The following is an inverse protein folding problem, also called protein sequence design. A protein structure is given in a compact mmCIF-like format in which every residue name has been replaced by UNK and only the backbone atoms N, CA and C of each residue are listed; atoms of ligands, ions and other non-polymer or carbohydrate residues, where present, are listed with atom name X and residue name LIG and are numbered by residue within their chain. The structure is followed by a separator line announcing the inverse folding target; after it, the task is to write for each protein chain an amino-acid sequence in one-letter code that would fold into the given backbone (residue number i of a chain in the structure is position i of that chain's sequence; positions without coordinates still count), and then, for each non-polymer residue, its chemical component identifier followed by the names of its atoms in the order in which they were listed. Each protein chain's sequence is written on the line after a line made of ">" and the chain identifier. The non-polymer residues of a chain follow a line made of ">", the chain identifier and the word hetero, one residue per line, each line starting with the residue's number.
data_IF_977839484165
#
_entry.id   IF_977839484165
#
_cell.length_a   1.000
_cell.length_b   1.000
_cell.length_c   1.000
_cell.angle_alpha   90.00
_cell.angle_beta   90.00
_cell.angle_gamma   90.00
#
_symmetry.space_group_name_H-M   'P 1'
#
loop_
_entity.id
_entity.type
_entity.pdbx_description
1 polymer ?
#
# COMPACT_ATOMS: atom_id res chain seq x y z
N UNK A 1 9.83 10.64 22.06
CA UNK A 1 9.38 9.13 21.55
C UNK A 1 8.03 10.17 20.73
N UNK A 2 7.52 9.55 19.54
CA UNK A 2 6.30 10.24 19.05
C UNK A 2 5.17 10.13 19.20
N UNK A 3 4.20 11.28 19.67
CA UNK A 3 2.63 11.38 20.09
C UNK A 3 1.65 10.10 19.59
N UNK A 4 1.73 8.87 20.07
CA UNK A 4 0.51 8.35 19.26
C UNK A 4 -1.14 8.30 18.41
N UNK A 5 -1.18 9.48 18.83
CA UNK A 5 -2.25 10.29 18.21
C UNK A 5 -1.68 10.49 16.65
N UNK A 6 -0.68 11.16 17.28
CA UNK A 6 0.39 12.02 15.56
C UNK A 6 0.26 10.70 14.74
N UNK A 7 1.11 9.91 15.68
CA UNK A 7 1.67 8.19 14.79
C UNK A 7 -0.35 7.91 13.76
N UNK A 8 -1.10 7.73 14.60
CA UNK A 8 -2.23 7.23 13.96
C UNK A 8 -2.49 8.09 12.81
N UNK A 9 -2.93 9.36 13.01
CA UNK A 9 -3.33 10.33 12.42
C UNK A 9 -2.13 10.19 10.87
N UNK A 10 -1.10 10.01 10.98
CA UNK A 10 -0.22 9.98 9.81
C UNK A 10 0.02 8.75 8.99
N UNK A 11 -0.56 7.53 10.09
CA UNK A 11 -0.65 6.21 9.26
C UNK A 11 -1.63 6.58 8.15
N UNK A 12 -2.86 6.66 8.89
CA UNK A 12 -4.29 7.20 7.53
C UNK A 12 -4.33 8.30 6.99
N UNK A 13 -3.23 9.13 6.96
CA UNK A 13 -3.33 10.60 5.87
C UNK A 13 -2.38 9.20 5.16
N UNK A 14 -1.42 9.13 5.04
CA UNK A 14 -0.77 8.03 4.48
C UNK A 14 -1.22 6.75 3.55
N UNK A 15 -2.19 6.55 4.06
CA UNK A 15 -2.91 5.59 3.09
C UNK A 15 -3.96 6.19 2.34
N UNK A 16 -4.57 6.64 3.16
CA UNK A 16 -6.41 7.50 3.09
C UNK A 16 -6.31 8.45 1.81
N UNK A 17 -4.85 9.08 2.07
CA UNK A 17 -4.84 10.72 1.60
C UNK A 17 -3.98 10.34 0.28
N UNK A 18 -2.56 10.36 1.18
CA UNK A 18 -1.14 10.40 -0.28
C UNK A 18 -1.16 8.90 -1.04
N UNK A 19 -1.65 7.77 -0.53
CA UNK A 19 -1.35 6.71 -1.56
C UNK A 19 -2.89 5.96 -2.43
N UNK A 20 -4.34 6.67 -1.81
CA UNK A 20 -5.33 6.72 -1.65
C UNK A 20 -5.70 7.83 -2.89
N UNK A 21 -5.06 9.22 -3.22
CA UNK A 21 -5.82 10.22 -3.31
C UNK A 21 -4.62 10.81 -4.41
N UNK A 22 -3.30 10.63 -4.49
CA UNK A 22 -1.98 11.01 -4.96
C UNK A 22 -1.75 12.32 -4.40
N UNK A 23 -2.46 12.85 -2.75
CA UNK A 23 -2.00 13.83 -2.57
C UNK A 23 -0.44 14.34 -2.36
N UNK A 24 0.47 14.52 -3.28
CA UNK A 24 1.77 14.26 -3.55
C UNK A 24 2.18 15.32 -2.31
N UNK A 25 1.54 16.64 -2.01
CA UNK A 25 1.93 17.75 -1.63
C UNK A 25 1.81 17.09 0.00
N UNK A 26 1.46 16.26 0.46
CA UNK A 26 1.77 15.83 2.00
C UNK A 26 3.04 14.85 2.13
N UNK A 27 3.68 14.61 1.23
CA UNK A 27 4.81 14.27 1.07
C UNK A 27 6.04 14.16 1.81
N UNK A 28 5.95 15.47 1.86
CA UNK A 28 6.98 15.95 2.99
C UNK A 28 6.86 16.40 4.23
N UNK A 29 5.27 16.19 4.56
CA UNK A 29 4.89 16.43 5.90
C UNK A 29 4.52 15.13 6.50
N UNK A 30 4.60 14.00 5.60
CA UNK A 30 4.40 12.36 6.00
C UNK A 30 5.30 11.85 6.35
N UNK A 31 6.30 12.42 5.59
CA UNK A 31 7.93 10.90 5.15
C UNK A 31 9.07 12.31 5.63
N UNK A 32 9.70 11.18 6.57
CA UNK A 32 11.09 11.83 7.08
C UNK A 32 12.06 12.20 5.77
N UNK A 33 12.75 13.47 5.72
CA UNK A 33 14.41 12.90 5.04
C UNK A 33 14.87 11.76 4.69
N UNK A 34 15.05 11.08 5.40
CA UNK A 34 15.86 10.16 5.66
C UNK A 34 14.79 8.44 6.02
N UNK A 35 13.73 8.71 5.42
CA UNK A 35 13.08 7.42 5.10
C UNK A 35 12.87 6.42 4.23
N UNK A 36 13.28 5.19 4.31
CA UNK A 36 13.95 4.23 3.99
C UNK A 36 12.72 3.09 3.78
N UNK A 37 12.50 2.76 2.61
CA UNK A 37 11.42 1.78 2.00
C UNK A 37 12.00 0.07 1.89
N UNK A 38 12.19 -0.65 2.85
CA UNK A 38 12.94 -2.14 3.56
C UNK A 38 12.06 -2.48 2.35
N UNK A 39 10.75 -2.51 1.42
CA UNK A 39 9.90 -3.34 0.68
C UNK A 39 9.86 -2.52 -1.09
N UNK A 40 11.12 -1.48 -1.18
CA UNK A 40 11.54 -0.66 -2.35
C UNK A 40 11.75 -1.56 -3.05
N UNK A 41 11.65 -1.78 -4.61
CA UNK A 41 12.03 -2.27 -5.71
C UNK A 41 14.17 -1.87 -5.64
N UNK A 42 14.58 -3.07 -6.05
CA UNK A 42 16.16 -2.54 -5.85
C UNK A 42 16.56 -1.50 -7.14
N UNK A 43 15.53 -1.02 -8.07
CA UNK A 43 16.23 -0.27 -9.57
C UNK A 43 15.19 1.04 -9.04
N UNK A 44 14.33 1.16 -7.85
CA UNK A 44 13.81 2.14 -7.37
C UNK A 44 14.66 2.87 -5.98
N UNK A 45 14.20 4.18 -6.16
CA UNK A 45 14.66 4.60 -4.81
C UNK A 45 13.78 4.23 -3.49
N UNK A 46 14.64 4.25 -2.13
CA UNK A 46 13.72 3.77 -1.33
C UNK A 46 13.06 4.87 -0.30
N UNK A 47 13.51 5.87 -0.61
CA UNK A 47 13.22 7.38 0.04
C UNK A 47 11.68 7.82 -0.43
N UNK A 48 11.55 9.39 -0.06
CA UNK A 48 10.54 10.06 -0.62
C UNK A 48 10.24 10.04 -1.72
N UNK A 49 10.97 10.11 -2.84
CA UNK A 49 10.98 9.77 -4.37
C UNK A 49 10.01 8.43 -5.05
N UNK A 50 10.66 7.43 -4.38
CA UNK A 50 10.47 5.99 -4.37
C UNK A 50 9.15 5.95 -3.91
N UNK A 51 8.25 6.72 -2.77
CA UNK A 51 7.53 6.73 -2.21
C UNK A 51 6.16 7.28 -2.99
N UNK A 52 6.51 8.49 -3.79
CA UNK A 52 5.77 9.58 -5.34
C UNK A 52 5.37 8.27 -6.16
N UNK A 53 6.45 8.11 -6.33
CA UNK A 53 6.60 7.42 -7.84
C UNK A 53 6.02 5.59 -7.34
N UNK A 54 5.49 4.97 -6.23
CA UNK A 54 4.94 3.95 -6.17
C UNK A 54 3.30 4.40 -6.13
N UNK A 55 3.40 5.36 -5.87
CA UNK A 55 1.88 5.71 -5.08
C UNK A 55 1.18 6.17 -6.77
N UNK A 56 1.95 6.95 -7.91
CA UNK A 56 1.82 7.02 -9.27
C UNK A 56 1.92 5.56 -10.26
N UNK A 57 2.78 4.85 -10.01
CA UNK A 57 2.82 3.41 -10.42
C UNK A 57 1.87 2.91 -10.24
N UNK A 58 1.09 2.38 -9.00
CA UNK A 58 0.23 1.86 -8.42
C UNK A 58 -1.78 2.51 -9.06
N UNK A 59 -1.63 3.68 -8.98
CA UNK A 59 -2.40 4.56 -10.11
C UNK A 59 -2.71 4.37 -11.15
N UNK A 60 -1.64 3.91 -11.86
CA UNK A 60 -1.51 3.76 -13.32
C UNK A 60 -1.67 2.19 -13.82
N UNK A 61 -1.56 1.02 -12.72
CA UNK A 61 -2.18 -0.25 -12.82
C UNK A 61 -3.75 0.06 -12.59
N UNK A 62 -4.15 0.12 -11.29
CA UNK A 62 -5.20 0.21 -10.86
C UNK A 62 -5.90 1.92 -10.77
N UNK A 63 -6.66 1.92 -11.35
CA UNK A 63 -7.22 3.52 -11.77
C UNK A 63 -8.06 4.02 -10.96
N UNK A 64 -8.55 2.94 -9.84
CA UNK A 64 -9.41 3.39 -8.78
C UNK A 64 -8.32 2.94 -7.21
N UNK A 65 -7.68 2.67 -7.26
CA UNK A 65 -6.71 2.19 -6.33
C UNK A 65 -7.34 2.61 -4.81
N UNK A 66 -7.53 2.25 -3.82
CA UNK A 66 -7.71 3.19 -2.39
C UNK A 66 -7.29 1.97 -1.27
N UNK A 67 -7.10 2.36 -0.09
CA UNK A 67 -6.54 2.39 1.02
C UNK A 67 -7.34 2.51 2.36
N UNK A 68 -8.00 1.25 2.66
CA UNK A 68 -8.67 1.87 4.55
C UNK A 68 -7.89 1.00 5.21
N UNK A 69 -7.72 1.90 6.12
CA UNK A 69 -7.05 1.70 7.51
C UNK A 69 -7.90 1.06 8.53
N UNK A 70 -7.70 -0.21 8.29
CA UNK A 70 -9.08 -0.78 9.35
C UNK A 70 -8.70 -1.15 10.82
N UNK A 71 -7.07 -1.12 10.96
CA UNK A 71 -6.90 -1.29 12.59
C UNK A 71 -5.31 -0.66 12.74
N UNK A 72 -5.02 0.52 13.48
CA UNK A 72 -3.72 0.65 14.12
C UNK A 72 -3.37 0.08 15.09
N UNK A 73 -2.40 -0.31 15.53
CA UNK A 73 -1.38 -1.03 16.84
C UNK A 73 -0.34 -0.32 16.85
N UNK A 74 -0.17 0.86 18.11
CA UNK A 74 0.98 1.30 18.52
C UNK A 74 1.61 1.28 19.48
N UNK A 75 2.97 0.58 19.45
CA UNK A 75 4.23 0.27 20.65
C UNK A 75 5.64 1.47 20.36
N UNK A 76 5.57 2.34 21.11
CA UNK A 76 6.56 2.75 21.34
C UNK A 76 6.58 4.05 20.07
N UNK A 77 7.85 4.14 18.71
CA UNK A 77 8.08 4.39 17.97
C UNK A 77 7.21 3.68 16.91
N UNK A 78 6.91 2.95 17.02
CA UNK A 78 6.31 1.81 15.65
C UNK A 78 4.46 1.74 15.43
N UNK A 79 4.11 1.49 14.53
CA UNK A 79 2.84 1.16 14.41
C UNK A 79 2.71 0.18 13.44
N UNK A 80 1.89 -0.77 13.68
CA UNK A 80 1.35 -1.71 12.72
C UNK A 80 -0.11 -1.69 12.48
N UNK A 81 -0.22 -1.55 10.69
CA UNK A 81 -1.55 -1.14 10.52
C UNK A 81 -1.98 -2.18 9.11
N UNK A 82 -3.25 -2.40 9.51
CA UNK A 82 -3.60 -3.51 8.82
C UNK A 82 -4.77 -2.33 8.32
N UNK A 83 -4.55 -2.89 6.96
CA UNK A 83 -5.30 -2.47 5.81
C UNK A 83 -5.96 -3.16 4.61
N UNK A 84 -6.53 -2.45 4.10
CA UNK A 84 -7.41 -3.11 2.76
C UNK A 84 -7.10 -2.14 1.75
N UNK A 85 -6.49 -2.83 1.07
CA UNK A 85 -5.93 -2.70 -0.79
C UNK A 85 -7.41 -2.78 -1.75
N UNK A 86 -7.99 -1.72 -2.52
CA UNK A 86 -8.94 -1.94 -3.10
C UNK A 86 -8.23 -1.50 -4.42
N UNK A 87 -8.73 -2.28 -5.97
CA UNK A 87 -8.69 -1.31 -6.96
C UNK A 87 -9.41 -2.21 -8.05
N UNK A 88 -8.99 -2.18 -9.43
CA UNK A 88 -9.33 -2.78 -10.41
C UNK A 88 -8.34 -2.87 -11.65
N UNK A 89 -8.12 -3.98 -12.14
CA UNK A 89 -6.81 -4.52 -12.62
C UNK A 89 -6.48 -3.48 -14.16
N UNK A 90 -6.05 -2.69 -14.52
CA UNK A 90 -6.06 -1.35 -15.20
C UNK A 90 -4.97 -1.96 -16.70
N UNK A 91 -3.98 -3.00 -16.46
CA UNK A 91 -2.80 -3.41 -17.19
C UNK A 91 -1.28 -2.87 -16.26
N UNK A 92 -0.45 -3.31 -17.13
CA UNK A 92 0.65 -2.85 -16.61
C UNK A 92 1.60 -3.61 -15.61
N UNK A 93 0.52 -4.39 -14.93
CA UNK A 93 0.80 -5.60 -13.65
C UNK A 93 0.34 -6.78 -14.03
N UNK A 94 1.58 -7.83 -14.42
CA UNK A 94 2.96 -7.79 -14.88
C UNK A 94 2.84 -6.46 -15.74
N UNK A 95 4.38 -6.32 -16.18
CA UNK A 95 4.28 -5.16 -17.40
C UNK A 95 4.10 -5.65 -18.61
N UNK A 96 3.62 -5.15 -19.47
CA UNK A 96 3.04 -5.90 -20.57
C UNK A 96 1.79 -6.75 -20.90
N UNK A 97 0.99 -6.82 -19.38
CA UNK A 97 -0.21 -7.48 -19.59
C UNK A 97 -1.12 -6.70 -19.23
N UNK A 98 -2.54 -7.02 -20.84
CA UNK A 98 -3.48 -6.14 -20.67
C UNK A 98 -4.33 -5.86 -19.26
N UNK A 99 -5.22 -4.97 -19.32
CA UNK A 99 -6.19 -4.84 -18.70
C UNK A 99 -7.69 -6.03 -18.69
N UNK A 100 -7.27 -6.64 -17.51
CA UNK A 100 -8.74 -7.50 -16.97
C UNK A 100 -9.69 -7.11 -16.61
N UNK A 101 -9.50 -5.84 -16.27
CA UNK A 101 -11.00 -4.82 -15.93
C UNK A 101 -11.75 -5.90 -14.15
N UNK A 102 -11.02 -6.63 -14.02
CA UNK A 102 -11.44 -7.14 -12.81
C UNK A 102 -10.82 -6.78 -11.44
N UNK A 103 -12.17 -6.47 -10.58
CA UNK A 103 -11.90 -5.77 -9.05
C UNK A 103 -11.11 -6.76 -8.32
N UNK A 104 -10.33 -6.12 -7.59
CA UNK A 104 -9.62 -7.15 -6.05
C UNK A 104 -9.97 -6.29 -4.87
N UNK A 105 -10.02 -6.63 -3.69
CA UNK A 105 -10.04 -6.16 -2.64
C UNK A 105 -9.02 -7.63 -1.66
N UNK A 106 -7.44 -7.25 -1.12
CA UNK A 106 -6.98 -7.90 -0.75
C UNK A 106 -6.10 -7.14 0.97
N UNK A 107 -5.73 -7.91 1.64
CA UNK A 107 -5.06 -7.46 3.15
C UNK A 107 -3.43 -6.99 3.33
N UNK A 108 -3.39 -6.33 4.15
CA UNK A 108 -1.65 -6.11 3.45
C UNK A 108 -1.69 -6.11 5.41
N UNK A 109 -0.63 -6.13 5.79
CA UNK A 109 -0.03 -5.48 7.04
C UNK A 109 1.41 -4.46 6.81
N UNK A 110 1.40 -3.16 7.24
CA UNK A 110 2.46 -2.20 7.16
C UNK A 110 3.17 -2.04 8.34
N UNK A 111 4.68 -2.64 8.98
CA UNK A 111 5.15 -1.80 9.73
C UNK A 111 6.21 -0.72 9.35
N UNK A 112 5.78 0.39 10.79
CA UNK A 112 6.04 1.62 10.39
C UNK A 112 7.21 1.81 11.55
N UNK A 113 8.38 2.43 11.07
CA UNK A 113 8.72 3.43 12.27
C UNK A 113 8.79 5.08 12.20
N UNK A 114 9.06 5.49 13.50
CA UNK A 114 8.43 7.35 13.41
C UNK A 114 9.53 7.49 13.67
N UNK A 115 9.33 8.70 13.29
CA UNK A 115 10.80 9.71 13.77
C UNK A 115 9.99 10.53 14.96
N UNK A 116 10.93 11.04 16.03
CA UNK A 116 10.48 11.75 16.99
C UNK A 116 9.47 13.02 16.67
N UNK A 117 9.66 13.39 15.78
CA UNK A 117 8.75 14.68 14.64
C UNK A 117 7.12 13.84 14.13
N UNK A 118 7.53 12.70 14.50
CA UNK A 118 5.92 11.86 14.03
C UNK A 118 5.70 11.80 12.43
N UNK A 119 6.87 12.15 11.92
CA UNK A 119 6.91 11.70 10.27
C UNK A 119 7.98 9.97 10.48
N UNK A 120 6.78 9.46 9.15
CA UNK A 120 7.21 7.86 8.47
C UNK A 120 9.26 8.19 8.28
N UNK A 121 9.89 6.93 9.06
CA UNK A 121 11.06 6.73 9.25
C UNK A 121 11.60 5.42 8.28
N UNK A 122 10.77 4.02 8.46
CA UNK A 122 11.12 2.97 8.16
C UNK A 122 9.91 2.32 7.58
N UNK A 123 9.76 1.59 6.93
CA UNK A 123 8.43 1.50 6.52
C UNK A 123 8.90 -0.26 6.11
N UNK A 124 8.03 -1.59 6.88
CA UNK A 124 8.21 -2.91 6.24
C UNK A 124 6.44 -3.30 5.80
N UNK A 125 6.53 -4.63 4.90
CA UNK A 125 5.27 -4.75 4.72
C UNK A 125 4.96 -6.38 4.39
N UNK A 126 4.09 -6.99 4.57
CA UNK A 126 3.64 -7.98 4.00
C UNK A 126 2.08 -8.35 3.31
N UNK A 127 2.27 -8.55 2.44
CA UNK A 127 1.11 -7.80 1.10
C UNK A 127 0.61 -9.56 0.69
N UNK A 128 -1.09 -9.42 0.68
CA UNK A 128 -1.40 -10.52 -0.04
C UNK A 128 -1.42 -10.25 -1.38
N UNK A 129 -0.42 -10.81 -2.25
CA UNK A 129 -0.17 -10.68 -3.42
C UNK A 129 -0.33 -11.65 -4.52
N UNK A 130 -0.53 -12.89 -3.70
CA UNK A 130 -1.62 -14.16 -4.10
C UNK A 130 -2.71 -14.11 -4.74
N UNK A 131 -3.38 -13.22 -3.51
CA UNK A 131 -4.73 -13.09 -3.40
C UNK A 131 -5.46 -12.21 -4.80
N UNK A 132 -4.22 -10.85 -4.78
CA UNK A 132 -4.70 -9.55 -5.87
C UNK A 132 -3.92 -10.42 -7.13
N UNK A 133 -3.05 -11.13 -7.45
CA UNK A 133 -3.25 -12.17 -8.67
C UNK A 133 -4.15 -13.14 -9.18
N UNK A 134 -5.02 -13.90 -8.41
CA UNK A 134 -5.92 -14.49 -8.66
C UNK A 134 -7.28 -13.56 -8.67
N UNK A 135 -7.61 -12.52 -8.24
CA UNK A 135 -8.55 -12.03 -7.94
C UNK A 135 -8.77 -10.72 -9.47
N UNK A 136 -7.86 -10.56 -9.89
CA UNK A 136 -7.26 -9.83 -10.42
C UNK A 136 -7.75 -10.59 -12.06
N UNK A 137 -7.54 -12.10 -11.90
CA UNK A 137 -7.63 -12.97 -13.42
C UNK A 137 -5.82 -13.18 -13.76
N UNK A 138 -5.41 -12.44 -12.93
CA UNK A 138 -3.63 -12.86 -13.65
C UNK A 138 -3.33 -14.57 -13.10
N UNK A 139 -4.18 -15.16 -12.65
CA UNK A 139 -3.30 -16.28 -11.82
C UNK A 139 -4.79 -16.86 -11.75
N UNK A 140 -4.67 -18.70 -12.48
CA UNK A 140 -5.77 -19.38 -12.20
C UNK A 140 -7.04 -19.50 -10.38
N UNK A 141 -7.87 -19.64 -10.14
CA UNK A 141 -8.13 -19.92 -8.36
C UNK A 141 -7.57 -21.25 -8.38
N UNK A 142 -7.16 -21.75 -6.74
CA UNK A 142 -6.87 -22.60 -5.70
C UNK A 142 -8.02 -23.86 -6.76
N UNK A 143 -6.69 -24.86 -6.87
CA UNK A 143 -7.90 -26.27 -6.87
C UNK A 143 -8.93 -26.25 -6.08
N UNK A 144 -9.98 -27.17 -6.60
CA UNK A 144 -10.78 -27.61 -5.75
C UNK A 144 -12.15 -26.06 -5.36
N UNK A 145 -11.66 -25.13 -6.14
CA UNK A 145 -12.84 -24.18 -6.11
C UNK A 145 -13.24 -23.81 -7.67
N UNK A 146 -14.56 -24.22 -8.04
CA UNK A 146 -15.13 -24.34 -9.03
C UNK A 146 -15.50 -22.70 -9.39
N UNK A 147 -15.45 -22.46 -11.07
CA UNK A 147 -15.62 -21.02 -11.25
C UNK A 147 -17.15 -20.96 -11.23
N UNK A 148 -17.43 -19.95 -10.59
CA UNK A 148 -18.95 -19.92 -10.73
C UNK A 148 -19.85 -20.18 -9.55
N UNK A 149 -18.80 -20.96 -8.58
CA UNK A 149 -19.79 -21.54 -7.42
C UNK A 149 -19.54 -20.12 -6.24
N UNK A 150 -20.47 -19.28 -6.68
CA UNK A 150 -20.78 -18.30 -5.39
C UNK A 150 -20.36 -18.77 -3.81
N UNK A 151 -20.03 -19.33 -3.81
CA UNK A 151 -20.32 -20.25 -2.16
C UNK A 151 -19.08 -19.60 -1.34
#
# INVERSE_FOLDING_TARGET
>A
MPNKETIRQNVRDAFERFMSRSEAELAERLYHPEYFNHEADPERSAGIEGAKATADWLRSCFGDVSYEVERIIVEDDMAAAYVTMRGTHEGGLPPGIPATHKPFAVKHVHLIRFADDGRLLEHWAVRDDLGLAMQAGLLPPPPGKADGDGS
#
